data_IF_372813661073
#
_entry.id   IF_372813661073
#
_cell.length_a   1.000
_cell.length_b   1.000
_cell.length_c   1.000
_cell.angle_alpha   90.00
_cell.angle_beta   90.00
_cell.angle_gamma   90.00
#
_symmetry.space_group_name_H-M   'P 1'
#
loop_
_entity.id
_entity.type
_entity.pdbx_description
1 polymer ?
#
# COMPACT_ATOMS: atom_id res chain seq x y z
N UNK A 1 2.03 -3.58 -0.40
CA UNK A 1 2.33 -4.89 -1.04
C UNK A 1 1.61 -5.04 -1.40
N UNK A 2 1.48 -4.60 -3.03
CA UNK A 2 0.66 -5.51 -3.74
C UNK A 2 1.13 -6.88 -4.79
N UNK A 3 -0.03 -7.52 -4.45
CA UNK A 3 0.23 -9.19 -5.20
C UNK A 3 0.59 -9.16 -6.50
N UNK A 4 0.99 -9.84 -7.42
CA UNK A 4 0.89 -10.54 -8.63
C UNK A 4 0.04 -11.75 -8.39
N UNK A 5 -1.59 -11.59 -9.06
CA UNK A 5 -2.30 -12.89 -9.08
C UNK A 5 -2.45 -13.71 -10.08
N UNK A 6 -1.37 -13.64 -11.55
CA UNK A 6 -1.08 -13.63 -12.70
C UNK A 6 0.32 -13.84 -13.15
N UNK A 7 0.78 -14.17 -12.65
CA UNK A 7 2.70 -14.23 -12.49
C UNK A 7 2.97 -15.09 -14.14
N UNK A 8 3.81 -14.89 -14.51
CA UNK A 8 4.49 -15.47 -16.09
C UNK A 8 6.05 -15.39 -15.55
N UNK A 9 6.57 -16.62 -15.60
CA UNK A 9 7.77 -17.04 -15.55
C UNK A 9 8.49 -16.04 -16.65
N UNK A 10 10.20 -15.90 -17.29
CA UNK A 10 10.84 -15.50 -17.83
C UNK A 10 10.56 -16.34 -19.25
N UNK A 11 10.27 -17.25 -19.05
CA UNK A 11 10.57 -18.50 -20.41
C UNK A 11 9.09 -18.55 -21.05
N UNK A 12 8.14 -17.33 -20.11
CA UNK A 12 6.98 -17.13 -20.66
C UNK A 12 5.41 -18.26 -20.32
N UNK A 13 5.92 -19.12 -19.54
CA UNK A 13 4.84 -20.15 -18.56
C UNK A 13 4.42 -19.39 -17.50
N UNK A 14 2.91 -19.83 -17.18
CA UNK A 14 2.59 -19.14 -16.18
C UNK A 14 3.46 -19.93 -14.51
N UNK A 15 3.65 -19.24 -13.57
CA UNK A 15 3.84 -19.32 -12.56
C UNK A 15 3.12 -19.81 -11.55
N UNK A 16 2.52 -21.20 -11.55
CA UNK A 16 1.58 -21.86 -11.06
C UNK A 16 1.67 -22.25 -9.82
N UNK A 17 2.48 -22.61 -9.21
CA UNK A 17 3.48 -22.84 -7.96
C UNK A 17 3.38 -21.05 -7.47
N UNK A 18 3.14 -20.11 -8.00
CA UNK A 18 3.36 -18.92 -7.07
C UNK A 18 1.67 -18.52 -7.28
N UNK A 19 1.08 -18.63 -8.24
CA UNK A 19 -0.47 -18.08 -8.05
C UNK A 19 -1.10 -18.62 -8.17
N UNK A 20 -0.96 -20.05 -7.20
CA UNK A 20 -2.08 -21.17 -6.38
C UNK A 20 -1.70 -20.39 -5.15
N UNK A 21 -0.50 -20.53 -4.98
CA UNK A 21 -0.19 -19.72 -3.30
C UNK A 21 -0.52 -18.55 -2.96
N UNK A 22 -0.26 -17.35 -4.04
CA UNK A 22 -0.99 -16.37 -3.75
C UNK A 22 -2.84 -15.82 -3.69
N UNK A 23 -3.21 -16.61 -4.60
CA UNK A 23 -4.55 -17.30 -4.64
C UNK A 23 -5.32 -17.40 -3.07
N UNK A 24 -4.40 -18.41 -2.47
CA UNK A 24 -4.85 -18.40 -0.78
C UNK A 24 -4.83 -17.60 0.39
N UNK A 25 -6.24 -17.36 0.71
CA UNK A 25 -6.19 -16.32 1.95
C UNK A 25 -5.65 -16.60 3.06
N UNK A 26 -5.47 -17.57 3.42
CA UNK A 26 -4.90 -17.62 5.05
C UNK A 26 -3.05 -17.64 4.48
N UNK A 27 -2.20 -18.07 2.92
CA UNK A 27 -0.97 -17.46 2.83
C UNK A 27 -0.89 -16.26 2.53
N UNK A 28 -1.82 -15.23 2.26
CA UNK A 28 -1.81 -13.88 2.23
C UNK A 28 -1.70 -13.24 3.84
N UNK A 29 -2.57 -13.93 4.60
CA UNK A 29 -2.92 -13.42 6.01
C UNK A 29 -1.51 -13.97 6.84
N UNK A 30 -1.19 -14.62 6.88
CA UNK A 30 -0.08 -15.18 7.38
C UNK A 30 0.86 -14.21 7.35
N UNK A 31 1.14 -13.39 5.93
CA UNK A 31 1.99 -12.12 5.69
C UNK A 31 1.63 -10.63 6.53
N UNK A 32 0.01 -10.70 6.57
CA UNK A 32 -0.19 -9.60 7.25
C UNK A 32 0.02 -9.68 8.55
N UNK A 33 -0.44 -10.53 9.47
CA UNK A 33 -0.07 -11.02 10.40
C UNK A 33 1.17 -11.33 11.06
N UNK A 34 1.95 -12.18 10.21
CA UNK A 34 3.59 -12.61 10.55
C UNK A 34 4.89 -11.88 10.39
N UNK A 35 4.37 -11.20 9.19
CA UNK A 35 5.70 -10.39 8.69
C UNK A 35 5.85 -8.94 9.40
N UNK A 36 7.09 -9.04 10.36
CA UNK A 36 8.03 -8.31 10.99
C UNK A 36 8.44 -7.11 9.74
N UNK A 37 8.16 -6.00 9.38
CA UNK A 37 8.49 -4.58 8.76
C UNK A 37 9.63 -4.33 9.34
N UNK A 38 9.83 -3.53 10.93
CA UNK A 38 10.48 -2.99 11.40
C UNK A 38 11.72 -2.78 10.97
N UNK A 39 12.90 -4.02 10.87
CA UNK A 39 14.04 -3.53 10.06
C UNK A 39 13.67 -2.94 8.71
N UNK A 40 12.90 -3.29 7.92
CA UNK A 40 12.94 -2.18 6.57
C UNK A 40 12.21 -0.74 6.92
N UNK A 41 11.51 -0.87 7.87
CA UNK A 41 11.11 0.99 7.90
C UNK A 41 12.25 1.36 8.09
N UNK A 42 13.76 0.54 9.20
CA UNK A 42 14.54 1.35 9.71
C UNK A 42 15.51 2.07 8.90
N UNK A 43 15.42 1.52 7.43
CA UNK A 43 16.10 2.12 6.30
C UNK A 43 15.46 3.75 6.03
N UNK A 44 14.10 3.69 6.30
CA UNK A 44 13.80 5.45 6.33
C UNK A 44 13.59 6.39 7.20
N UNK A 45 13.77 5.46 8.45
CA UNK A 45 13.95 6.60 10.31
C UNK A 45 14.34 5.20 10.82
N UNK A 46 15.52 5.50 11.49
CA UNK A 46 16.58 4.94 11.72
C UNK A 46 16.05 5.17 13.56
N UNK A 47 15.18 6.33 14.19
CA UNK A 47 15.50 6.62 15.08
C UNK A 47 14.05 5.78 16.05
N UNK A 48 13.17 5.84 14.83
CA UNK A 48 11.50 5.30 15.33
C UNK A 48 11.43 4.81 14.00
N UNK A 49 11.56 3.60 13.53
CA UNK A 49 10.81 3.36 12.37
C UNK A 49 9.77 2.95 12.68
N UNK A 50 9.16 2.45 13.63
CA UNK A 50 7.19 2.58 14.16
C UNK A 50 7.02 3.49 13.47
N UNK A 51 7.54 4.62 13.60
CA UNK A 51 6.70 6.10 12.96
C UNK A 51 5.95 6.04 11.55
N UNK A 52 7.02 4.87 10.86
CA UNK A 52 6.69 5.00 8.91
C UNK A 52 5.82 3.81 8.82
N UNK A 53 5.25 2.85 9.90
CA UNK A 53 4.36 1.93 9.72
C UNK A 53 2.83 2.57 9.15
N UNK A 54 2.28 2.22 7.72
CA UNK A 54 1.04 2.25 7.86
C UNK A 54 0.21 1.13 7.28
N UNK A 55 -0.92 1.53 8.38
CA UNK A 55 -1.93 0.66 8.72
C UNK A 55 -3.17 0.78 7.55
N UNK A 56 -3.12 1.73 6.99
CA UNK A 56 -4.44 1.72 6.12
C UNK A 56 -3.74 1.88 4.16
N UNK A 57 -4.67 2.01 3.56
CA UNK A 57 -4.65 2.16 1.72
C UNK A 57 -4.52 3.56 1.72
N UNK A 58 -5.41 4.21 2.37
CA UNK A 58 -5.88 5.39 2.35
C UNK A 58 -4.71 6.43 3.35
N UNK A 59 -3.87 7.59 2.95
CA UNK A 59 -3.48 7.98 4.11
C UNK A 59 -3.89 9.05 5.31
N UNK A 60 -3.52 9.12 6.56
CA UNK A 60 -4.59 9.88 7.67
C UNK A 60 -3.74 11.42 7.25
N UNK A 61 -4.64 12.03 7.93
CA UNK A 61 -4.46 13.85 7.80
C UNK A 61 -5.16 14.22 6.18
N UNK A 62 -5.73 13.50 5.89
CA UNK A 62 -5.97 13.74 4.61
C UNK A 62 -7.27 14.27 4.30
N UNK A 63 -8.72 12.99 4.98
CA UNK A 63 -10.11 13.30 5.02
C UNK A 63 -10.40 13.57 6.35
N UNK A 64 -11.38 14.37 6.39
CA UNK A 64 -12.14 14.44 7.64
C UNK A 64 -13.92 13.91 7.58
N UNK A 65 -14.36 14.05 7.88
CA UNK A 65 -15.86 13.77 8.65
C UNK A 65 -16.54 15.40 8.77
N UNK A 66 -17.54 15.40 8.78
CA UNK A 66 -18.53 16.61 9.33
C UNK A 66 -17.95 17.04 10.23
N UNK A 67 -17.83 16.28 11.46
CA UNK A 67 -17.23 17.09 12.99
C UNK A 67 -16.07 17.02 13.05
N UNK A 68 -14.97 16.51 11.92
CA UNK A 68 -13.62 16.23 11.87
C UNK A 68 -12.85 15.44 12.27
N UNK A 69 -13.55 14.25 12.55
CA UNK A 69 -12.86 12.60 12.90
C UNK A 69 -11.67 12.52 11.24
N UNK A 70 -10.94 11.79 11.68
CA UNK A 70 -9.79 11.32 10.49
C UNK A 70 -10.76 10.56 9.80
N UNK A 71 -10.85 10.27 8.87
CA UNK A 71 -11.17 8.98 8.10
C UNK A 71 -10.65 7.55 8.31
N UNK A 72 -9.60 8.03 8.37
CA UNK A 72 -8.23 6.82 8.37
C UNK A 72 -8.87 5.96 10.25
N UNK A 73 -9.31 7.06 11.21
CA UNK A 73 -9.83 6.66 12.26
C UNK A 73 -11.30 5.20 12.17
N UNK A 74 -11.95 5.61 11.54
CA UNK A 74 -12.85 5.02 10.88
C UNK A 74 -12.76 3.92 10.75
N UNK A 75 -11.70 3.14 9.47
CA UNK A 75 -11.06 2.55 8.75
C UNK A 75 -10.52 1.64 10.34
N UNK A 76 -9.71 2.07 11.18
CA UNK A 76 -9.28 1.49 12.42
C UNK A 76 -9.98 0.88 12.74
N UNK A 77 -11.00 1.63 13.39
CA UNK A 77 -12.33 0.71 14.08
C UNK A 77 -13.26 0.25 13.50
N UNK A 78 -13.17 -0.22 11.99
CA UNK A 78 -13.73 -1.63 11.26
C UNK A 78 -12.57 -2.57 11.19
N UNK A 79 -11.14 -2.00 11.51
CA UNK A 79 -10.32 -2.94 11.49
C UNK A 79 -10.09 -3.61 12.98
N UNK A 80 -10.41 -2.93 14.00
CA UNK A 80 -10.45 -3.28 15.22
C UNK A 80 -9.13 -3.31 15.68
N UNK A 81 -7.95 -2.44 15.03
CA UNK A 81 -7.06 -2.05 15.48
C UNK A 81 -6.58 -1.40 16.83
N UNK A 82 -5.76 -1.95 17.61
CA UNK A 82 -5.04 -1.48 18.96
C UNK A 82 -4.27 0.25 19.08
N UNK A 83 -4.18 0.40 19.93
CA UNK A 83 -3.32 1.80 19.94
C UNK A 83 -1.75 1.52 19.21
N UNK A 84 -0.89 2.35 19.00
CA UNK A 84 0.21 2.50 18.92
C UNK A 84 1.11 2.27 20.36
N UNK A 85 1.99 1.23 20.60
CA UNK A 85 2.88 1.31 21.48
C UNK A 85 4.30 1.62 21.32
N UNK A 86 4.56 1.55 20.52
CA UNK A 86 6.11 1.92 20.12
C UNK A 86 7.13 1.10 20.04
N UNK A 87 6.73 -0.30 20.74
CA UNK A 87 7.65 -1.32 20.71
C UNK A 87 7.22 -2.34 19.45
N UNK A 88 6.12 -2.04 18.83
CA UNK A 88 6.10 -3.45 17.90
C UNK A 88 4.27 -2.95 16.76
N UNK A 89 4.65 -3.17 15.59
CA UNK A 89 3.79 -2.93 14.64
C UNK A 89 2.46 -3.38 15.10
N UNK A 90 1.60 -2.41 14.94
CA UNK A 90 -0.03 -2.61 15.32
C UNK A 90 -0.40 -3.92 14.76
N UNK A 91 -0.01 -4.41 13.57
CA UNK A 91 -0.98 -5.70 12.73
C UNK A 91 0.00 -6.60 13.02
N UNK A 92 1.00 -6.48 13.79
CA UNK A 92 1.51 -7.88 14.34
C UNK A 92 1.35 -8.55 15.45
N UNK A 93 0.77 -9.98 15.16
CA UNK A 93 0.51 -10.95 15.68
C UNK A 93 1.00 -12.28 15.46
N UNK A 94 2.41 -12.29 16.08
CA UNK A 94 3.26 -13.73 15.33
C UNK A 94 2.21 -15.42 15.92
N UNK A 95 1.46 -15.14 16.42
CA UNK A 95 0.56 -16.68 16.67
C UNK A 95 -0.03 -16.60 15.70
N UNK A 96 -1.24 -15.74 15.13
CA UNK A 96 -2.11 -15.55 14.33
C UNK A 96 -1.32 -15.76 13.24
N UNK A 97 -0.15 -14.92 12.89
CA UNK A 97 0.71 -15.25 11.74
C UNK A 97 1.00 -16.62 11.80
N UNK A 98 1.75 -17.41 12.40
CA UNK A 98 1.79 -18.58 12.68
C UNK A 98 0.27 -19.78 12.45
N UNK A 99 -0.08 -19.29 13.22
CA UNK A 99 -2.23 -20.53 12.67
C UNK A 99 -2.20 -20.32 11.14
N UNK A 100 -2.28 -19.01 10.55
CA UNK A 100 -2.01 -18.79 9.04
C UNK A 100 -1.67 -19.55 8.14
N UNK A 101 -0.15 -19.31 8.89
CA UNK A 101 0.53 -20.16 7.83
C UNK A 101 0.68 -21.61 7.53
N UNK A 102 0.55 -22.34 9.08
CA UNK A 102 0.00 -23.70 9.02
C UNK A 102 -1.12 -24.00 8.42
N UNK A 103 -2.27 -23.14 8.29
CA UNK A 103 -3.29 -23.49 7.76
C UNK A 103 -2.71 -23.49 5.97
N UNK A 104 -2.25 -22.36 5.34
CA UNK A 104 -1.84 -22.29 4.18
C UNK A 104 -1.04 -23.37 3.08
N UNK A 105 -0.17 -23.97 4.80
CA UNK A 105 0.66 -25.09 4.56
C UNK A 105 -0.01 -26.43 3.88
N UNK A 106 -1.07 -26.60 4.71
CA UNK A 106 -2.32 -27.44 4.36
C UNK A 106 -2.80 -27.69 3.73
N UNK A 107 -3.69 -26.17 3.26
CA UNK A 107 -4.32 -26.08 1.98
C UNK A 107 -3.60 -26.52 0.93
N UNK A 108 -2.41 -25.62 1.01
CA UNK A 108 -1.57 -25.59 -0.17
C UNK A 108 -0.65 -26.42 -0.87
N UNK A 109 -0.66 -27.52 0.27
CA UNK A 109 0.21 -28.94 -0.17
C UNK A 109 -0.82 -29.49 -0.41
N UNK A 110 -2.06 -29.75 -0.34
CA UNK A 110 -3.11 -30.19 -0.66
C UNK A 110 -3.39 -30.15 -2.44
N UNK A 111 -3.30 -28.74 -2.98
CA UNK A 111 -3.36 -28.22 -4.29
C UNK A 111 -1.90 -28.33 -5.00
N UNK A 112 -0.66 -29.15 -4.37
CA UNK A 112 0.25 -29.78 -4.83
C UNK A 112 1.62 -28.17 -5.02
N UNK A 113 1.39 -27.18 -4.71
CA UNK A 113 2.22 -26.34 -4.29
C UNK A 113 3.51 -26.90 -3.40
N UNK A 114 4.51 -26.51 -3.63
CA UNK A 114 5.72 -26.60 -3.09
C UNK A 114 6.30 -25.74 -2.51
N UNK A 115 6.95 -26.36 -1.70
CA UNK A 115 7.98 -24.57 -0.34
C UNK A 115 9.39 -25.36 -0.68
N UNK A 116 10.09 -23.88 -0.15
CA UNK A 116 9.53 -22.43 -0.25
C UNK A 116 8.64 -22.21 -2.02
N UNK A 117 7.85 -21.21 -1.60
CA UNK A 117 7.61 -20.57 -2.66
C UNK A 117 8.30 -19.21 -2.83
N UNK A 118 8.33 -18.84 -3.99
CA UNK A 118 9.72 -18.13 -4.71
C UNK A 118 8.74 -16.69 -4.99
N UNK A 119 9.55 -15.86 -4.31
CA UNK A 119 8.84 -14.11 -4.08
C UNK A 119 10.22 -13.66 -5.03
N UNK A 120 9.78 -13.03 -6.57
CA UNK A 120 10.11 -12.41 -7.24
C UNK A 120 10.05 -10.94 -6.99
N UNK A 121 11.03 -10.15 -6.39
CA UNK A 121 10.92 -8.76 -6.02
C UNK A 121 11.83 -7.92 -6.91
N UNK A 122 10.93 -7.20 -8.14
CA UNK A 122 12.20 -6.45 -9.10
C UNK A 122 12.47 -5.22 -8.66
N UNK A 123 13.93 -4.67 -8.86
CA UNK A 123 14.03 -3.55 -8.57
C UNK A 123 14.85 -2.79 -9.78
N UNK A 124 15.48 -1.61 -9.80
CA UNK A 124 16.29 -1.12 -11.02
C UNK A 124 17.40 -1.12 -10.30
N UNK A 125 18.60 -2.30 -10.80
CA UNK A 125 19.94 -2.82 -11.03
C UNK A 125 20.81 -1.40 -11.04
N UNK A 126 20.59 -0.32 -11.18
CA UNK A 126 21.36 0.78 -11.31
C UNK A 126 20.73 1.64 -9.72
N UNK A 127 20.18 1.20 -9.20
CA UNK A 127 19.60 2.08 -7.60
C UNK A 127 20.20 1.26 -6.24
N UNK A 128 21.24 1.20 -5.87
CA UNK A 128 21.87 0.66 -4.59
C UNK A 128 21.16 0.72 -3.70
N UNK A 129 20.70 1.95 -3.19
CA UNK A 129 19.57 2.25 -2.27
C UNK A 129 18.70 1.21 -2.00
N UNK A 130 17.89 0.56 -3.38
CA UNK A 130 16.80 0.04 -3.56
C UNK A 130 17.52 -1.15 -3.45
N UNK A 131 18.48 -1.56 -3.77
CA UNK A 131 19.03 -3.06 -3.19
C UNK A 131 19.54 -3.16 -2.25
N UNK A 132 19.76 -2.62 -1.72
CA UNK A 132 20.06 -2.41 -0.14
C UNK A 132 18.82 -2.44 0.75
N UNK A 133 17.68 -2.27 0.76
CA UNK A 133 16.15 -1.84 1.16
C UNK A 133 16.11 -3.32 0.53
N UNK A 134 16.11 -4.04 -0.48
CA UNK A 134 15.58 -5.49 -0.92
C UNK A 134 16.05 -6.62 -0.40
N UNK A 135 17.57 -6.36 -0.06
CA UNK A 135 18.11 -6.84 0.92
C UNK A 135 17.83 -7.39 2.21
N UNK A 136 17.28 -5.95 3.52
CA UNK A 136 16.55 -5.99 4.34
C UNK A 136 15.02 -6.53 4.23
N UNK A 137 14.59 -6.49 3.35
CA UNK A 137 13.31 -7.37 2.80
C UNK A 137 13.22 -8.34 2.76
N UNK A 138 14.20 -9.21 2.36
CA UNK A 138 14.41 -10.44 2.11
C UNK A 138 14.62 -10.90 3.42
N UNK A 139 15.78 -10.32 4.33
CA UNK A 139 15.96 -10.62 5.52
C UNK A 139 14.59 -10.50 6.47
N UNK A 140 13.64 -9.95 6.24
CA UNK A 140 12.30 -9.78 7.03
C UNK A 140 11.34 -10.73 7.02
N UNK A 141 11.55 -11.54 5.52
CA UNK A 141 10.79 -12.26 5.16
C UNK A 141 11.00 -13.31 5.89
N UNK A 142 12.74 -14.08 5.77
CA UNK A 142 13.66 -14.59 6.28
C UNK A 142 13.04 -14.91 7.82
N UNK A 143 13.41 -14.02 8.48
CA UNK A 143 13.67 -14.10 10.12
C UNK A 143 11.87 -14.43 10.77
N UNK A 144 10.99 -13.62 10.04
CA UNK A 144 9.42 -13.65 10.51
C UNK A 144 8.55 -15.05 9.83
N UNK A 145 8.64 -15.42 8.63
CA UNK A 145 8.36 -16.26 8.19
C UNK A 145 8.96 -17.91 7.80
N UNK A 146 9.88 -17.41 7.59
CA UNK A 146 10.65 -18.66 7.31
C UNK A 146 11.47 -18.75 6.25
N UNK A 147 12.60 -19.61 5.81
CA UNK A 147 13.37 -19.60 4.46
C UNK A 147 12.34 -21.14 3.71
N UNK A 148 11.83 -21.69 4.94
CA UNK A 148 11.47 -23.10 4.50
C UNK A 148 10.05 -22.85 4.04
N UNK A 149 9.50 -21.79 3.93
CA UNK A 149 7.76 -21.42 3.56
C UNK A 149 7.64 -20.40 2.86
N UNK A 150 8.60 -19.47 2.83
CA UNK A 150 8.90 -18.08 1.48
C UNK A 150 10.72 -17.80 1.01
N UNK A 151 10.93 -17.95 0.34
CA UNK A 151 12.08 -17.04 -0.49
C UNK A 151 12.18 -16.01 -0.92
N UNK A 152 12.40 -14.57 -0.75
CA UNK A 152 12.42 -13.44 -1.56
C UNK A 152 13.62 -13.45 -2.27
N UNK A 153 13.50 -13.41 -3.58
CA UNK A 153 14.44 -13.25 -4.84
C UNK A 153 14.71 -11.93 -5.20
N UNK A 154 15.53 -11.02 -4.83
CA UNK A 154 16.07 -9.91 -5.62
C UNK A 154 15.93 -10.15 -6.84
N UNK A 155 15.54 -9.43 -8.12
CA UNK A 155 15.56 -9.64 -9.40
C UNK A 155 16.12 -7.56 -9.47
N UNK A 156 16.68 -7.95 -11.02
CA UNK A 156 17.06 -6.13 -11.27
C UNK A 156 16.01 -6.24 -12.88
N UNK A 157 15.84 -5.10 -13.10
CA UNK A 157 15.58 -4.16 -14.42
C UNK A 157 16.83 -3.41 -14.95
N UNK A 158 16.63 -2.87 -16.00
CA UNK A 158 18.07 -2.16 -16.25
C UNK A 158 16.99 -0.59 -16.40
N UNK A 159 16.06 -0.54 -17.84
CA UNK A 159 15.88 0.70 -18.15
C UNK A 159 14.32 1.18 -17.70
N UNK A 160 13.13 0.09 -17.78
CA UNK A 160 11.81 0.46 -17.44
C UNK A 160 11.36 -0.43 -17.00
N UNK A 161 10.66 -0.46 -15.29
CA UNK A 161 10.03 -1.76 -14.76
C UNK A 161 8.46 -1.69 -15.72
N UNK A 162 7.98 -1.52 -16.37
CA UNK A 162 7.05 -1.28 -16.95
C UNK A 162 6.81 -2.43 -18.09
N UNK A 163 8.16 -1.95 -19.08
CA UNK A 163 8.23 -2.85 -20.39
C UNK A 163 8.70 -4.20 -19.82
N UNK A 164 9.77 -4.24 -18.93
CA UNK A 164 10.64 -5.37 -18.43
C UNK A 164 10.01 -6.16 -17.30
N UNK A 165 9.36 -5.80 -16.48
CA UNK A 165 8.69 -6.37 -15.63
C UNK A 165 6.81 -6.76 -15.63
N UNK A 166 6.59 -5.57 -15.43
CA UNK A 166 4.86 -4.86 -15.19
C UNK A 166 4.02 -6.29 -16.36
N UNK A 167 4.39 -5.59 -17.76
CA UNK A 167 3.69 -5.88 -19.02
C UNK A 167 4.14 -7.45 -19.33
N UNK A 168 5.33 -8.14 -18.84
CA UNK A 168 5.09 -9.62 -19.11
C UNK A 168 4.95 -10.25 -17.55
N UNK A 169 4.37 -9.32 -16.62
CA UNK A 169 3.70 -10.04 -15.30
C UNK A 169 4.72 -10.94 -14.72
N UNK A 170 6.30 -10.55 -14.61
CA UNK A 170 7.07 -11.15 -14.04
C UNK A 170 7.46 -10.82 -12.55
N UNK A 171 6.81 -10.10 -11.43
CA UNK A 171 6.97 -9.93 -10.50
C UNK A 171 6.12 -10.49 -9.50
N UNK A 172 6.43 -11.11 -8.29
CA UNK A 172 5.37 -11.73 -7.53
C UNK A 172 4.81 -10.76 -7.24
N UNK A 173 5.34 -9.43 -6.20
CA UNK A 173 4.62 -8.66 -5.33
C UNK A 173 5.57 -7.19 -6.28
N UNK A 174 4.91 -6.03 -5.64
CA UNK A 174 5.36 -4.73 -6.14
C UNK A 174 5.08 -4.00 -4.61
N UNK A 175 6.19 -2.86 -4.46
CA UNK A 175 5.76 -1.72 -3.05
C UNK A 175 5.85 -0.55 -4.23
N UNK A 176 4.29 -0.04 -3.89
CA UNK A 176 3.86 0.84 -4.65
C UNK A 176 2.76 1.55 -3.72
N UNK A 177 2.85 3.65 -3.87
CA UNK A 177 2.05 3.81 -3.43
C UNK A 177 1.20 5.03 -4.40
N UNK A 178 0.10 5.29 -3.82
CA UNK A 178 -0.98 6.70 -4.67
C UNK A 178 -0.86 8.19 -4.36
N UNK A 179 -0.78 8.75 -5.04
CA UNK A 179 -1.03 9.87 -4.61
C UNK A 179 -2.33 10.42 -5.23
N UNK A 180 -3.04 11.07 -4.08
CA UNK A 180 -4.21 11.29 -4.41
C UNK A 180 -4.21 12.25 -5.60
N UNK A 181 -4.92 12.39 -6.18
CA UNK A 181 -6.08 13.36 -7.15
C UNK A 181 -6.63 14.21 -6.64
N UNK A 182 -7.27 13.83 -5.92
CA UNK A 182 -8.35 14.86 -5.09
C UNK A 182 -8.94 14.48 -3.36
N UNK A 183 -9.61 14.93 -2.63
CA UNK A 183 -9.84 14.24 -1.36
C UNK A 183 -11.23 13.62 -1.36
N UNK A 184 -10.67 12.55 -1.54
CA UNK A 184 -11.89 11.45 -1.72
C UNK A 184 -11.71 10.26 -1.36
N UNK A 185 -11.91 9.35 -0.80
CA UNK A 185 -11.78 7.36 -0.56
C UNK A 185 -11.61 6.56 -1.82
N UNK A 186 -12.49 7.88 -2.83
CA UNK A 186 -12.53 6.46 -3.95
C UNK A 186 -11.63 7.01 -5.00
N UNK A 187 -10.82 7.97 -4.71
CA UNK A 187 -9.67 7.97 -5.39
C UNK A 187 -8.06 6.99 -4.95
N UNK A 188 -8.49 6.44 -3.83
CA UNK A 188 -7.42 5.09 -3.89
C UNK A 188 -8.26 4.10 -3.73
N UNK A 189 -9.30 3.31 -3.05
CA UNK A 189 -9.75 2.58 -3.13
C UNK A 189 -10.26 1.84 -4.79
N UNK A 190 -10.46 2.95 -5.19
CA UNK A 190 -10.90 2.88 -7.04
C UNK A 190 -9.44 2.16 -7.77
N UNK A 191 -8.44 2.58 -7.34
CA UNK A 191 -7.46 1.75 -8.46
C UNK A 191 -7.13 0.25 -7.64
N UNK A 192 -7.87 -0.06 -6.59
CA UNK A 192 -7.79 -1.83 -6.71
C UNK A 192 -9.36 -2.26 -6.99
N UNK A 193 -10.53 -1.80 -7.47
CA UNK A 193 -11.52 -2.52 -7.90
C UNK A 193 -11.11 -3.55 -9.23
N UNK A 194 -11.80 -4.85 -9.28
CA UNK A 194 -11.73 -5.24 -9.96
C UNK A 194 -12.82 -5.38 -11.28
N UNK A 195 -12.53 -5.72 -12.38
CA UNK A 195 -13.35 -5.24 -13.62
C UNK A 195 -13.30 -3.57 -14.25
N UNK A 196 -12.82 -2.76 -13.46
CA UNK A 196 -12.50 -1.62 -13.67
C UNK A 196 -11.30 -1.31 -14.55
N UNK A 197 -11.50 -0.62 -16.25
CA UNK A 197 -10.26 -0.67 -16.99
C UNK A 197 -9.30 0.44 -16.90
N UNK A 198 -10.06 1.50 -15.97
CA UNK A 198 -9.28 2.79 -15.10
C UNK A 198 -8.14 2.15 -13.80
N UNK A 199 -8.88 1.38 -12.83
CA UNK A 199 -8.18 0.78 -11.97
C UNK A 199 -6.67 0.72 -12.02
N UNK A 200 -5.63 1.15 -12.06
CA UNK A 200 -4.14 1.49 -11.90
C UNK A 200 -4.04 0.19 -11.38
N UNK A 201 -3.89 -0.40 -10.37
CA UNK A 201 -3.08 -1.32 -9.33
C UNK A 201 -3.52 -2.93 -9.85
N UNK A 202 -5.61 -3.03 -9.97
CA UNK A 202 -5.79 -4.05 -10.92
C UNK A 202 -5.16 -4.65 -12.26
N UNK A 203 -4.88 -3.71 -13.23
CA UNK A 203 -4.79 -3.43 -14.46
C UNK A 203 -3.03 -3.71 -15.10
N UNK A 204 -2.52 -3.42 -13.77
CA UNK A 204 -0.60 -3.37 -13.78
C UNK A 204 -0.23 -4.09 -12.75
N UNK A 205 -0.39 -4.10 -11.62
CA UNK A 205 0.08 -4.78 -10.65
C UNK A 205 -0.19 -5.96 -10.13
N UNK A 206 -1.61 -5.99 -9.78
CA UNK A 206 -2.21 -7.62 -9.24
C UNK A 206 -2.25 -8.19 -10.72
N UNK A 207 -3.10 -7.82 -11.73
CA UNK A 207 -3.60 -8.25 -12.68
C UNK A 207 -5.03 -9.35 -12.63
N UNK A 208 -5.22 -9.11 -11.64
CA UNK A 208 -6.69 -10.20 -11.12
C UNK A 208 -7.78 -10.07 -12.09
N UNK A 209 -8.18 -8.90 -13.46
CA UNK A 209 -8.73 -8.51 -14.05
C UNK A 209 -9.01 -10.00 -15.40
N UNK A 210 -7.28 -10.49 -15.59
CA UNK A 210 -6.42 -11.39 -16.55
C UNK A 210 -7.05 -12.71 -16.60
N UNK A 211 -7.43 -13.00 -14.97
CA UNK A 211 -7.78 -14.46 -13.99
C UNK A 211 -8.98 -14.52 -14.97
N UNK A 212 -9.13 -16.22 -15.53
CA UNK A 212 -10.07 -17.03 -15.58
C UNK A 212 -10.22 -17.49 -14.44
N UNK A 213 -11.85 -17.70 -13.81
CA UNK A 213 -12.00 -18.52 -12.73
C UNK A 213 -11.95 -19.78 -12.60
N UNK A 214 -10.95 -20.74 -11.90
CA UNK A 214 -11.02 -22.03 -11.17
C UNK A 214 -11.09 -22.38 -10.28
N UNK A 215 -10.77 -23.32 -9.55
CA UNK A 215 -10.75 -23.54 -8.16
C UNK A 215 -9.94 -23.83 -7.28
N UNK A 216 -8.95 -22.56 -7.93
CA UNK A 216 -7.87 -22.17 -7.40
C UNK A 216 -7.61 -20.92 -6.85
N UNK A 217 -8.33 -20.21 -7.71
CA UNK A 217 -8.77 -18.61 -7.68
C UNK A 217 -10.15 -18.02 -7.40
N UNK A 218 -10.97 -18.93 -7.42
CA UNK A 218 -12.73 -18.35 -6.83
C UNK A 218 -12.58 -17.76 -5.81
N UNK A 219 -12.49 -18.15 -4.90
CA UNK A 219 -12.15 -17.58 -3.51
C UNK A 219 -11.71 -16.02 -3.55
N UNK A 220 -10.50 -15.71 -3.70
CA UNK A 220 -10.04 -14.72 -4.26
C UNK A 220 -10.73 -13.75 -5.31
N UNK A 221 -11.58 -14.27 -6.56
CA UNK A 221 -11.76 -13.56 -7.54
C UNK A 221 -13.38 -13.26 -6.58
N UNK A 222 -13.86 -14.24 -5.89
CA UNK A 222 -15.24 -13.54 -4.83
C UNK A 222 -14.92 -12.54 -4.14
N UNK A 223 -13.59 -12.13 -3.44
CA UNK A 223 -13.41 -11.43 -2.52
C UNK A 223 -13.46 -10.13 -3.10
N UNK A 224 -12.72 -10.32 -4.01
CA UNK A 224 -12.15 -8.70 -5.34
C UNK A 224 -14.05 -8.44 -5.70
N UNK A 225 -14.84 -9.52 -5.84
CA UNK A 225 -15.98 -8.89 -5.99
C UNK A 225 -16.82 -8.05 -5.24
N UNK A 226 -16.61 -8.88 -4.10
CA UNK A 226 -17.66 -8.05 -2.93
C UNK A 226 -17.02 -6.76 -2.46
N UNK A 227 -15.36 -6.87 -1.95
CA UNK A 227 -14.73 -5.61 -2.39
C UNK A 227 -15.02 -4.27 -3.40
N UNK A 228 -15.34 -4.45 -4.38
CA UNK A 228 -15.79 -3.72 -5.89
C UNK A 228 -16.91 -3.34 -5.55
N UNK A 229 -17.86 -3.93 -5.24
CA UNK A 229 -19.38 -4.27 -4.91
C UNK A 229 -19.26 -3.37 -3.52
N UNK A 230 -18.86 -3.00 -3.07
CA UNK A 230 -18.60 -2.32 -1.11
C UNK A 230 -17.89 -0.64 -2.16
N UNK A 231 -17.09 -0.80 -2.84
CA UNK A 231 -16.87 0.60 -3.47
C UNK A 231 -17.74 1.66 -4.17
N UNK A 232 -18.15 0.63 -5.17
CA UNK A 232 -19.21 0.85 -5.89
C UNK A 232 -20.46 1.17 -5.06
N UNK A 233 -20.84 0.81 -4.44
CA UNK A 233 -21.91 0.93 -3.35
C UNK A 233 -21.91 2.46 -2.55
N UNK A 234 -20.25 2.36 -1.80
CA UNK A 234 -20.18 3.61 -1.40
C UNK A 234 -19.80 5.03 -2.17
N UNK A 235 -19.39 4.66 -3.63
CA UNK A 235 -19.38 5.99 -4.40
C UNK A 235 -20.38 6.46 -4.70
N UNK A 236 -21.79 5.61 -4.61
CA UNK A 236 -23.00 5.94 -4.67
C UNK A 236 -23.68 6.96 -4.14
N UNK A 237 -23.07 6.82 -2.76
CA UNK A 237 -23.20 7.76 -1.89
C UNK A 237 -23.30 9.67 -2.28
N UNK A 238 -23.55 10.28 -2.27
CA UNK A 238 -23.32 11.65 -3.45
C UNK A 238 -23.77 12.68 -2.61
N UNK A 239 -25.28 12.17 -1.11
CA UNK A 239 -25.46 13.49 -0.51
C UNK A 239 -25.47 13.31 0.94
N UNK A 240 -24.63 12.64 1.46
CA UNK A 240 -24.17 12.40 2.86
C UNK A 240 -22.79 11.98 3.17
N UNK A 241 -22.13 13.05 3.41
CA UNK A 241 -20.70 13.11 3.23
C UNK A 241 -20.00 11.93 4.60
N UNK A 242 -20.74 11.53 5.59
CA UNK A 242 -20.44 10.92 6.32
C UNK A 242 -20.91 9.68 6.62
N UNK A 243 -22.09 9.31 6.04
CA UNK A 243 -22.26 7.97 5.53
C UNK A 243 -21.31 7.53 4.06
N UNK A 244 -21.33 8.08 3.19
CA UNK A 244 -20.37 7.75 2.47
C UNK A 244 -18.95 7.67 2.75
N UNK A 245 -18.33 8.29 4.22
CA UNK A 245 -16.86 7.96 4.70
C UNK A 245 -17.02 6.93 4.82
N UNK A 246 -18.41 6.42 5.69
CA UNK A 246 -18.40 5.03 6.94
C UNK A 246 -18.45 3.64 5.90
N UNK A 247 -19.06 4.25 4.76
CA UNK A 247 -19.40 3.44 3.63
C UNK A 247 -17.67 2.68 2.78
N UNK A 248 -16.92 3.71 2.62
CA UNK A 248 -15.75 3.52 2.36
C UNK A 248 -14.66 2.75 3.24
N UNK A 249 -14.84 3.32 4.61
CA UNK A 249 -13.80 2.90 5.60
C UNK A 249 -14.34 1.20 5.73
N UNK A 250 -15.72 0.50 5.20
CA UNK A 250 -15.92 -0.77 5.20
C UNK A 250 -15.06 -1.71 4.23
N UNK A 251 -15.26 -0.38 3.16
CA UNK A 251 -14.77 -1.16 2.05
C UNK A 251 -12.81 -1.13 2.01
N UNK A 252 -12.36 -0.50 2.99
CA UNK A 252 -11.15 -0.48 2.86
C UNK A 252 -10.66 -1.90 4.02
N UNK A 253 -11.60 -1.69 4.72
CA UNK A 253 -11.15 -2.18 6.36
C UNK A 253 -11.42 -3.94 5.54
N UNK A 254 -11.95 -4.27 4.78
CA UNK A 254 -12.61 -5.40 3.64
C UNK A 254 -11.17 -5.64 3.05
N UNK A 255 -11.03 -4.83 2.43
CA UNK A 255 -9.39 -5.22 1.44
C UNK A 255 -8.59 -5.29 2.53
N UNK A 256 -8.34 -5.19 3.19
CA UNK A 256 -6.87 -5.18 4.24
C UNK A 256 -7.38 -6.36 4.86
N UNK A 257 -8.43 -6.63 5.84
CA UNK A 257 -8.94 -7.72 6.12
C UNK A 257 -9.00 -8.82 5.01
N UNK A 258 -9.08 -9.75 4.24
CA UNK A 258 -8.68 -9.77 3.36
C UNK A 258 -7.62 -10.16 2.64
N UNK A 259 -6.23 -9.10 3.34
CA UNK A 259 -5.07 -9.03 2.45
C UNK A 259 -5.04 -9.07 0.94
N UNK A 260 -5.99 -8.33 0.16
CA UNK A 260 -5.85 -8.43 -0.93
C UNK A 260 -4.88 -7.25 -1.56
N UNK A 261 -4.30 -6.19 -0.64
CA UNK A 261 -3.38 -5.92 -0.83
C UNK A 261 -2.50 -5.69 1.32
N UNK A 262 -1.57 -5.75 1.01
CA UNK A 262 -1.17 -5.32 2.96
C UNK A 262 -0.78 -3.99 2.36
N UNK A 263 -0.91 -2.65 3.73
CA UNK A 263 -0.82 -1.61 4.27
C UNK A 263 0.86 -1.68 3.93
N UNK A 264 2.12 -0.87 4.07
CA UNK A 264 3.46 -0.96 4.20
C UNK A 264 3.81 0.25 5.09
N UNK A 265 4.55 1.53 4.84
CA UNK A 265 5.16 2.52 5.26
C UNK A 265 4.84 3.78 4.63
N UNK A 266 5.15 4.61 5.58
CA UNK A 266 5.00 6.17 4.88
C UNK A 266 6.33 6.69 4.66
N UNK A 267 6.32 7.48 3.79
CA UNK A 267 7.97 7.50 3.09
C UNK A 267 7.89 8.63 3.92
N UNK A 268 8.17 8.85 4.95
CA UNK A 268 8.82 10.26 5.16
C UNK A 268 10.16 11.18 5.30
N UNK A 269 9.95 11.84 4.38
CA UNK A 269 11.25 12.69 3.98
C UNK A 269 11.14 14.21 4.81
N UNK A 270 12.45 14.76 4.75
CA UNK A 270 12.41 16.41 5.21
C UNK A 270 12.67 16.63 4.22
N UNK A 271 12.76 18.08 3.82
CA UNK A 271 13.12 18.92 2.58
C UNK A 271 13.14 20.09 3.28
N UNK A 272 14.91 20.73 3.01
CA UNK A 272 15.25 22.18 3.37
C UNK A 272 14.31 23.30 2.19
N UNK A 273 13.83 23.83 2.54
CA UNK A 273 13.33 24.91 1.26
C UNK A 273 13.25 26.02 1.61
N UNK A 274 14.15 26.72 0.87
CA UNK A 274 14.05 28.81 0.64
C UNK A 274 12.70 29.27 0.35
N UNK A 275 11.71 28.52 -0.10
CA UNK A 275 10.32 28.71 -0.17
C UNK A 275 9.35 29.12 0.98
N UNK A 276 8.65 29.76 1.17
CA UNK A 276 7.89 30.46 1.85
C UNK A 276 6.77 28.95 1.80
N UNK A 277 6.52 27.88 3.10
CA UNK A 277 5.75 27.02 3.19
C UNK A 277 4.31 27.74 2.75
N UNK A 278 3.91 28.42 3.11
CA UNK A 278 2.06 28.96 3.15
C UNK A 278 1.97 29.85 1.66
N UNK A 279 3.04 30.27 0.53
CA UNK A 279 2.85 30.32 -0.46
C UNK A 279 2.41 29.36 -1.34
N UNK A 280 2.75 27.73 -0.91
CA UNK A 280 2.50 26.11 -1.69
C UNK A 280 1.02 26.04 -0.99
N UNK A 281 0.25 26.78 -0.26
CA UNK A 281 -0.74 25.34 0.55
C UNK A 281 -2.49 25.75 -0.27
N UNK A 282 -2.16 26.29 -1.48
CA UNK A 282 -3.47 26.56 -2.26
C UNK A 282 -3.83 25.21 -3.10
N UNK A 283 -3.09 23.73 -2.97
CA UNK A 283 -3.45 22.63 -3.19
C UNK A 283 -2.74 21.57 -2.67
N UNK A 284 -3.62 20.36 -1.94
CA UNK A 284 -3.26 19.74 -1.22
C UNK A 284 -3.36 18.28 -2.31
N UNK A 285 -3.88 18.47 -3.53
CA UNK A 285 -4.09 17.00 -4.24
C UNK A 285 -3.65 17.19 -5.50
N UNK A 286 -2.81 15.96 -6.25
CA UNK A 286 -2.65 15.83 -7.93
C UNK A 286 -1.52 16.62 -8.05
N UNK A 287 -1.18 17.15 -9.39
CA UNK A 287 -0.12 17.77 -10.03
C UNK A 287 -0.46 19.67 -9.60
N UNK A 288 -1.42 20.13 -8.88
CA UNK A 288 -1.85 21.31 -8.27
C UNK A 288 -0.34 21.32 -7.45
N UNK A 289 -0.48 20.62 -6.90
CA UNK A 289 1.01 20.73 -5.82
C UNK A 289 2.27 21.22 -6.39
N UNK A 290 2.68 20.90 -7.22
CA UNK A 290 3.52 20.94 -8.52
C UNK A 290 3.46 22.51 -9.28
N UNK A 291 2.74 22.73 -8.76
CA UNK A 291 1.93 24.17 -9.73
C UNK A 291 2.68 25.46 -8.89
N UNK A 292 3.99 25.82 -9.63
CA UNK A 292 4.72 27.07 -8.86
C UNK A 292 4.72 28.50 -9.06
N UNK A 293 3.64 28.72 -9.91
CA UNK A 293 3.29 30.17 -9.93
C UNK A 293 3.38 30.82 -8.81
N UNK A 294 2.47 30.52 -7.56
CA UNK A 294 2.55 31.65 -6.35
C UNK A 294 3.63 31.71 -5.67
N UNK A 295 4.54 30.77 -5.79
CA UNK A 295 5.90 30.40 -4.64
C UNK A 295 6.52 31.14 -4.46
N UNK A 296 6.59 31.78 -3.45
CA UNK A 296 8.03 33.26 -2.85
C UNK A 296 8.90 31.95 -1.95
N UNK A 297 10.18 32.91 -2.98
CA UNK A 297 11.36 32.22 -2.25
C UNK A 297 12.36 33.44 -1.61
N UNK A 298 13.03 33.08 -1.07
CA UNK A 298 14.02 34.29 -0.54
C UNK A 298 15.56 33.47 -0.74
N UNK A 299 16.60 34.49 -1.47
CA UNK A 299 18.03 33.66 -1.47
C UNK A 299 18.24 33.32 -0.08
N UNK A 300 18.35 34.25 0.93
CA UNK A 300 18.99 34.03 2.45
C UNK A 300 18.07 32.96 3.26
N UNK A 301 17.17 32.46 2.91
CA UNK A 301 16.10 31.89 3.68
C UNK A 301 15.34 32.86 4.58
N UNK A 302 14.07 32.56 5.35
CA UNK A 302 13.38 32.70 6.19
C UNK A 302 13.81 33.20 7.31
N UNK A 303 13.67 34.33 8.44
CA UNK A 303 14.29 34.28 9.60
C UNK A 303 12.68 33.51 10.40
N UNK A 304 13.08 33.11 11.55
CA UNK A 304 12.05 32.83 12.63
C UNK A 304 10.73 33.92 12.31
N UNK A 305 11.10 35.29 12.51
CA UNK A 305 9.65 36.68 12.46
C UNK A 305 9.73 36.41 11.02
N UNK A 306 9.82 36.39 10.20
CA UNK A 306 9.46 36.62 8.65
C UNK A 306 8.61 34.93 8.45
N UNK A 307 8.68 34.15 8.95
CA UNK A 307 7.63 32.86 9.07
C UNK A 307 6.63 33.49 9.99
N UNK A 308 7.00 33.40 10.94
CA UNK A 308 5.85 34.06 12.29
C UNK A 308 4.67 34.63 11.64
N UNK A 309 5.39 36.02 10.49
CA UNK A 309 4.26 36.86 9.60
C UNK A 309 3.69 36.46 8.55
N UNK A 310 4.13 35.02 7.75
CA UNK A 310 3.61 34.36 7.12
C UNK A 310 2.67 33.67 7.49
N UNK A 311 3.02 32.82 8.87
CA UNK A 311 1.29 32.15 9.65
C UNK A 311 0.27 33.15 9.81
N UNK A 312 0.80 34.32 10.51
CA UNK A 312 -0.35 34.99 10.73
C UNK A 312 -1.22 35.68 9.51
N UNK A 313 -0.44 35.80 8.73
CA UNK A 313 -0.86 36.61 7.11
C UNK A 313 -2.09 35.34 6.51
N UNK A 314 -1.29 34.23 6.70
CA UNK A 314 -2.35 32.85 5.96
C UNK A 314 -3.27 32.84 7.18
N UNK A 315 -3.34 32.99 8.36
CA UNK A 315 -4.64 32.15 9.32
C UNK A 315 -5.48 34.03 9.26
N UNK A 316 -5.11 34.72 9.02
CA UNK A 316 -5.92 36.51 8.68
C UNK A 316 -6.48 36.00 7.47
N UNK A 317 -6.19 35.66 6.29
CA UNK A 317 -7.01 35.17 5.18
C UNK A 317 -8.29 35.45 4.96
N UNK A 318 -8.88 35.98 4.52
CA UNK A 318 -10.97 35.73 3.99
C UNK A 318 -10.50 34.92 2.80
N UNK A 319 -11.52 33.43 3.18
CA UNK A 319 -11.92 32.76 2.61
C UNK A 319 -12.08 33.47 1.04
N UNK A 320 -11.68 33.36 -0.35
CA UNK A 320 -12.31 34.06 -1.19
C UNK A 320 -12.60 33.03 -1.95
#
# INVERSE_FOLDING_TARGET
IHFNFDKYNEDGTKDDNWNTAIANEAFRLSWYYGLDLTPYYSRTNAVNPLSCENNYYSMPGLLYTSDGTDYTDLVKAELGLGEADGEKMIRLNSELGEQYKQQAIEELTALGVTFPVGIDYYISGSNQTALDSATVLAQCFSDSLGDDYVQLNIKTYVSSASQEVYEPKLQSINISGWGADYGDPQNYLGQETAGNDTAYYTRTLSNVNDLVEDETNADLLAAYREFTALVEAADAINDDLDARYEAFAKAEAYLIQHALTIPNYYNVGWILTKINPYSKMKAMYGIQNNKMKNWETSMDGYTAEEMAAFEEAYNNRTAE
#
